data_IF_957432683135
#
_entry.id   IF_957432683135
#
_cell.length_a   1.000
_cell.length_b   1.000
_cell.length_c   1.000
_cell.angle_alpha   90.00
_cell.angle_beta   90.00
_cell.angle_gamma   90.00
#
_symmetry.space_group_name_H-M   'P 1'
#
loop_
_entity.id
_entity.type
_entity.pdbx_description
1 polymer ?
#
# COMPACT_ATOMS: atom_id res chain seq x y z
N UNK A 1 20.21 16.07 -21.78
CA UNK A 1 19.10 15.43 -20.92
C UNK A 1 18.50 14.69 -21.78
N UNK A 2 18.56 14.52 -23.08
CA UNK A 2 17.42 13.39 -23.98
C UNK A 2 18.91 12.09 -23.68
N UNK A 3 20.11 12.04 -24.08
CA UNK A 3 21.27 11.15 -23.80
C UNK A 3 20.91 10.33 -22.62
N UNK A 4 20.90 11.33 -21.76
CA UNK A 4 21.36 10.51 -20.57
C UNK A 4 20.13 9.80 -20.04
N UNK A 5 18.58 9.93 -20.28
CA UNK A 5 17.56 8.89 -19.80
C UNK A 5 17.41 7.69 -21.21
N UNK A 6 18.04 8.21 -22.19
CA UNK A 6 18.33 6.88 -23.26
C UNK A 6 19.39 5.75 -21.96
N UNK A 7 20.30 6.50 -21.76
CA UNK A 7 21.21 5.92 -21.06
C UNK A 7 21.25 4.94 -19.96
N UNK A 8 19.94 5.49 -18.74
CA UNK A 8 19.66 5.01 -17.92
C UNK A 8 18.61 4.37 -18.64
N UNK A 9 17.58 4.11 -19.04
CA UNK A 9 17.03 3.30 -20.16
C UNK A 9 17.73 1.86 -20.77
N UNK A 10 18.84 2.53 -21.35
CA UNK A 10 19.81 0.83 -22.15
C UNK A 10 20.04 0.33 -21.13
N UNK A 11 20.55 0.42 -19.26
CA UNK A 11 20.89 -0.13 -18.84
C UNK A 11 20.36 -1.50 -18.65
N UNK A 12 21.28 -2.94 -18.32
CA UNK A 12 20.08 -4.19 -17.79
C UNK A 12 20.16 -4.32 -16.64
N UNK A 13 21.05 -3.75 -15.74
CA UNK A 13 21.47 -4.02 -14.43
C UNK A 13 21.49 -1.75 -13.66
N UNK A 14 20.42 -2.05 -12.88
CA UNK A 14 20.06 -0.61 -12.74
C UNK A 14 19.81 -0.71 -10.72
N UNK A 15 20.41 0.26 -10.15
CA UNK A 15 20.16 0.39 -8.55
C UNK A 15 19.05 1.87 -8.46
N UNK A 16 17.57 1.71 -8.17
CA UNK A 16 16.85 2.61 -8.01
C UNK A 16 16.76 2.60 -6.18
N UNK A 17 16.17 4.07 -6.06
CA UNK A 17 15.56 4.44 -4.39
C UNK A 17 14.34 4.32 -4.69
N UNK A 18 13.41 3.48 -4.36
CA UNK A 18 12.09 3.80 -3.57
C UNK A 18 11.79 5.10 -2.65
N UNK A 19 10.79 6.03 -2.83
CA UNK A 19 10.49 6.19 -1.78
C UNK A 19 8.85 6.36 -1.87
N UNK A 20 8.26 6.43 -0.20
CA UNK A 20 6.79 5.94 -0.21
C UNK A 20 6.80 6.81 1.38
N UNK A 21 5.81 7.65 1.15
CA UNK A 21 4.96 7.91 2.64
C UNK A 21 3.58 7.92 2.19
N UNK A 22 3.35 7.04 3.51
CA UNK A 22 1.47 6.48 3.49
C UNK A 22 0.59 7.77 4.14
N UNK A 23 -0.91 7.20 4.12
CA UNK A 23 -1.79 8.16 4.68
C UNK A 23 -1.69 8.52 6.18
N UNK A 24 -1.10 7.46 6.93
CA UNK A 24 -0.44 7.83 8.43
C UNK A 24 0.26 9.18 8.80
N UNK A 25 1.23 9.76 7.20
CA UNK A 25 2.25 10.60 8.02
C UNK A 25 3.25 11.13 8.63
N UNK A 26 3.67 9.37 9.24
CA UNK A 26 4.65 9.51 9.77
C UNK A 26 5.81 9.31 9.66
N UNK A 27 6.52 9.09 8.49
CA UNK A 27 7.76 9.64 7.94
C UNK A 27 7.94 9.29 6.40
N UNK A 28 8.81 8.80 6.36
CA UNK A 28 9.42 8.73 4.13
C UNK A 28 9.90 7.48 4.85
N UNK A 29 9.25 6.64 3.68
CA UNK A 29 10.17 5.03 3.57
C UNK A 29 10.99 5.21 2.81
N UNK A 30 12.34 4.97 2.39
CA UNK A 30 13.25 4.46 1.44
C UNK A 30 13.67 3.44 1.15
N UNK A 31 13.61 2.77 0.22
CA UNK A 31 14.29 1.72 -0.50
C UNK A 31 15.41 1.88 -1.65
N UNK A 32 16.63 1.47 -1.07
CA UNK A 32 17.33 1.31 -2.29
C UNK A 32 17.25 -0.39 -2.63
N UNK A 33 16.93 -0.61 -4.12
CA UNK A 33 17.02 -1.88 -4.95
C UNK A 33 18.00 -2.03 -6.10
N UNK A 34 18.50 -2.86 -6.09
CA UNK A 34 19.40 -3.80 -7.53
C UNK A 34 17.67 -4.37 -8.28
N UNK A 35 17.63 -3.81 -9.53
CA UNK A 35 17.04 -4.34 -10.77
C UNK A 35 17.99 -4.58 -11.55
N UNK A 36 17.81 -6.35 -11.59
CA UNK A 36 18.75 -6.82 -12.48
C UNK A 36 17.71 -7.62 -13.87
N UNK A 37 17.80 -7.74 -15.01
CA UNK A 37 16.74 -8.02 -15.77
C UNK A 37 14.96 -8.67 -15.15
N UNK A 38 14.47 -7.37 -14.95
CA UNK A 38 13.09 -7.75 -14.34
C UNK A 38 13.36 -8.47 -12.33
N UNK A 39 15.10 -8.88 -12.09
CA UNK A 39 15.11 -9.76 -10.63
C UNK A 39 15.58 -8.36 -9.78
N UNK A 40 14.24 -8.40 -8.78
CA UNK A 40 14.98 -7.31 -7.92
C UNK A 40 15.59 -7.46 -6.60
N UNK A 41 16.11 -7.09 -6.08
CA UNK A 41 17.18 -7.50 -4.52
C UNK A 41 17.02 -6.04 -3.72
N UNK A 42 16.44 -6.26 -2.88
CA UNK A 42 16.63 -5.23 -1.92
C UNK A 42 17.78 -4.80 -1.08
N UNK A 43 19.21 -3.68 -0.94
CA UNK A 43 20.09 -3.33 -0.75
C UNK A 43 20.36 -2.41 0.55
N UNK A 44 19.25 -2.02 0.94
CA UNK A 44 19.24 -1.18 2.06
C UNK A 44 17.74 -0.67 2.83
N UNK A 45 17.56 -0.07 3.37
CA UNK A 45 15.79 -0.02 3.56
C UNK A 45 15.71 1.20 4.98
N UNK A 46 15.67 2.08 5.62
CA UNK A 46 14.97 2.55 7.14
C UNK A 46 13.86 3.61 6.03
N UNK A 47 13.09 3.86 7.83
CA UNK A 47 12.16 4.79 7.83
C UNK A 47 12.31 6.36 8.51
N UNK A 48 12.46 7.60 8.31
CA UNK A 48 12.72 8.46 8.45
C UNK A 48 11.68 9.28 9.14
N UNK A 49 11.25 8.69 9.92
CA UNK A 49 9.88 9.86 11.04
C UNK A 49 10.43 10.85 10.54
N UNK A 50 8.80 11.57 10.57
CA UNK A 50 8.57 13.52 10.60
C UNK A 50 8.75 13.69 11.72
N UNK A 51 9.04 15.26 11.99
CA UNK A 51 9.22 15.44 13.02
C UNK A 51 7.46 16.21 13.38
N UNK A 52 6.94 15.96 14.46
CA UNK A 52 5.66 15.98 15.15
C UNK A 52 5.14 17.39 14.47
N UNK A 53 5.50 18.43 14.51
CA UNK A 53 5.62 19.70 13.59
C UNK A 53 5.04 19.22 12.11
N UNK A 54 5.92 18.91 11.49
CA UNK A 54 5.76 18.72 10.28
C UNK A 54 4.26 17.52 9.94
N UNK A 55 4.39 16.74 10.61
CA UNK A 55 3.40 15.63 10.75
C UNK A 55 2.07 16.35 10.97
N UNK A 56 1.84 16.97 11.89
CA UNK A 56 0.45 17.80 11.85
C UNK A 56 0.45 18.67 11.19
N UNK A 57 0.89 19.49 10.52
CA UNK A 57 1.10 20.30 8.94
C UNK A 57 0.46 19.47 7.97
N UNK A 58 1.08 17.91 7.55
CA UNK A 58 0.66 17.20 6.39
C UNK A 58 -0.57 16.59 6.93
N UNK A 59 -0.97 16.20 7.67
CA UNK A 59 -2.55 15.96 8.51
C UNK A 59 -3.66 17.00 8.57
N UNK A 60 -2.96 18.47 8.57
CA UNK A 60 -3.95 19.76 8.27
C UNK A 60 -3.91 19.81 6.71
N UNK A 61 -3.11 19.69 6.09
CA UNK A 61 -3.14 19.64 4.53
C UNK A 61 -4.27 19.03 4.04
N UNK A 62 -4.58 17.41 4.92
CA UNK A 62 -5.38 16.61 4.53
C UNK A 62 -6.59 16.77 4.23
N UNK A 63 -7.10 18.31 4.80
CA UNK A 63 -8.55 18.66 5.46
C UNK A 63 -8.96 19.88 4.42
N UNK A 64 -10.00 19.64 3.74
CA UNK A 64 -10.29 20.61 2.85
C UNK A 64 -10.56 22.09 3.48
N UNK A 65 -11.06 21.71 5.03
CA UNK A 65 -11.20 22.87 5.91
C UNK A 65 -10.43 23.83 6.37
N UNK A 66 -9.09 22.93 6.40
CA UNK A 66 -7.76 23.68 7.16
C UNK A 66 -6.46 23.78 5.98
N UNK A 67 -6.65 23.20 4.53
CA UNK A 67 -5.82 23.03 3.71
C UNK A 67 -6.00 24.45 3.07
N UNK A 68 -4.99 25.03 2.92
CA UNK A 68 -4.65 26.54 2.21
C UNK A 68 -3.64 26.49 1.13
N UNK A 69 -3.81 27.08 0.24
CA UNK A 69 -3.00 26.87 -0.64
C UNK A 69 -1.48 27.36 -0.65
N UNK A 70 -1.65 28.59 -0.24
CA UNK A 70 0.26 28.76 0.27
C UNK A 70 0.89 27.68 0.92
N UNK A 71 0.02 26.89 2.13
CA UNK A 71 0.67 25.97 2.91
C UNK A 71 1.16 24.83 1.50
N UNK A 72 0.18 24.39 0.77
CA UNK A 72 0.23 23.74 -0.01
C UNK A 72 2.03 23.81 -0.77
N UNK A 73 1.41 24.78 -1.41
CA UNK A 73 2.88 25.16 -1.98
C UNK A 73 3.89 25.31 -1.41
N UNK A 74 3.75 25.53 -0.15
CA UNK A 74 5.20 25.53 0.75
C UNK A 74 5.72 24.33 0.84
N UNK A 75 4.49 23.25 1.51
CA UNK A 75 5.12 22.00 2.28
C UNK A 75 5.04 21.10 1.14
N UNK A 76 5.18 21.34 -0.34
CA UNK A 76 5.16 20.63 -1.56
C UNK A 76 6.74 20.77 -1.96
N UNK A 77 7.63 22.08 -1.80
CA UNK A 77 8.92 22.37 -1.32
C UNK A 77 9.54 21.40 -0.23
N UNK A 78 9.29 22.04 0.78
CA UNK A 78 9.98 21.41 2.25
C UNK A 78 9.55 19.30 2.27
N UNK A 79 8.66 18.79 1.65
CA UNK A 79 8.68 17.34 1.27
C UNK A 79 9.57 16.75 0.14
N UNK A 80 9.80 17.67 -0.91
CA UNK A 80 11.10 17.67 -1.44
C UNK A 80 12.43 17.35 -0.58
N UNK A 81 12.46 18.23 0.09
CA UNK A 81 13.82 18.45 0.59
C UNK A 81 13.65 17.41 1.72
N UNK A 82 12.83 17.16 2.48
CA UNK A 82 13.22 16.18 3.42
C UNK A 82 13.09 14.47 2.35
N UNK A 83 12.52 14.28 1.57
CA UNK A 83 12.62 13.39 0.61
C UNK A 83 13.90 12.56 0.22
N UNK A 84 14.80 14.27 -0.41
CA UNK A 84 15.82 13.78 -0.61
C UNK A 84 17.02 13.78 0.55
N UNK A 85 16.45 14.08 1.67
CA UNK A 85 17.79 13.87 2.19
C UNK A 85 17.54 12.70 3.18
N UNK A 86 16.36 11.66 2.91
CA UNK A 86 16.11 10.41 3.02
C UNK A 86 16.64 9.63 1.89
N UNK A 87 16.94 10.06 0.57
CA UNK A 87 17.94 9.22 -0.12
C UNK A 87 19.21 9.39 0.37
N UNK A 88 19.68 10.84 0.76
CA UNK A 88 21.23 10.60 0.99
C UNK A 88 21.33 10.00 2.30
N UNK A 89 20.52 10.28 3.26
CA UNK A 89 20.78 9.93 4.79
C UNK A 89 20.69 7.93 4.55
N UNK A 90 19.72 7.63 3.75
CA UNK A 90 19.71 5.94 3.56
C UNK A 90 21.22 5.40 2.69
N UNK A 91 21.93 6.37 1.76
CA UNK A 91 22.79 6.22 1.00
C UNK A 91 23.92 5.80 1.87
N UNK A 92 24.56 7.03 2.85
CA UNK A 92 25.24 6.97 3.49
C UNK A 92 25.44 6.25 4.69
N UNK A 93 24.36 5.71 5.33
CA UNK A 93 24.21 4.57 6.52
C UNK A 93 24.32 3.16 6.02
N UNK A 94 23.74 2.96 4.86
CA UNK A 94 24.40 1.51 3.95
C UNK A 94 25.41 1.69 3.21
N UNK A 95 26.58 2.70 3.10
CA UNK A 95 27.81 2.97 2.60
C UNK A 95 27.58 2.44 1.25
N UNK A 96 26.67 3.20 0.69
CA UNK A 96 26.17 3.44 -0.84
C UNK A 96 26.35 4.45 -1.37
N UNK A 97 27.28 4.50 -1.84
CA UNK A 97 27.40 5.90 -3.18
C UNK A 97 26.19 6.57 -3.52
N UNK A 98 25.64 7.85 -3.31
CA UNK A 98 25.22 8.18 -4.16
C UNK A 98 24.97 8.43 -5.77
N UNK A 99 26.25 8.55 -6.00
CA UNK A 99 26.81 8.14 -7.73
C UNK A 99 26.40 6.98 -8.77
N UNK A 100 26.03 5.72 -7.29
CA UNK A 100 25.81 4.75 -7.95
C UNK A 100 24.32 4.49 -8.09
N UNK A 101 23.41 5.33 -7.43
CA UNK A 101 21.79 5.44 -7.98
C UNK A 101 22.10 6.01 -9.65
N UNK A 102 20.90 5.16 -9.95
CA UNK A 102 20.73 5.37 -11.72
C UNK A 102 19.38 6.16 -11.73
N UNK A 103 18.42 5.91 -10.67
CA UNK A 103 16.94 6.39 -10.62
C UNK A 103 16.16 6.66 -8.95
N UNK A 104 15.45 7.64 -9.07
CA UNK A 104 14.55 7.80 -8.03
C UNK A 104 13.01 7.86 -8.16
N UNK A 105 12.29 6.51 -7.66
CA UNK A 105 10.69 6.68 -7.51
C UNK A 105 10.31 7.39 -6.50
N UNK A 106 9.95 8.45 -6.78
CA UNK A 106 8.73 8.81 -5.84
C UNK A 106 7.39 8.63 -5.74
N UNK A 107 6.53 8.39 -4.37
CA UNK A 107 5.62 8.24 -4.77
C UNK A 107 5.19 9.68 -3.95
N UNK A 108 5.34 10.58 -3.17
CA UNK A 108 4.98 11.88 -2.97
C UNK A 108 4.17 11.46 -1.66
N UNK A 109 3.78 12.56 -0.64
CA UNK A 109 2.39 12.23 0.10
C UNK A 109 1.26 12.85 -0.16
N UNK A 110 0.34 11.60 -0.26
CA UNK A 110 -0.96 12.35 -0.49
C UNK A 110 -1.70 13.22 0.43
N UNK A 111 -2.08 14.10 -0.04
CA UNK A 111 -2.99 14.86 0.38
C UNK A 111 -4.54 15.25 0.27
N UNK A 112 -4.82 14.68 -1.11
CA UNK A 112 -6.22 14.66 -1.89
C UNK A 112 -5.98 13.56 -2.44
N UNK A 113 -6.98 13.02 -2.71
CA UNK A 113 -7.11 11.80 -3.36
C UNK A 113 -8.94 11.90 -3.49
N UNK A 114 -9.70 11.85 -5.00
CA UNK A 114 -10.79 12.07 -5.29
C UNK A 114 -11.36 11.25 -6.42
N UNK A 115 -11.14 9.73 -6.36
CA UNK A 115 -11.46 8.65 -7.06
C UNK A 115 -12.80 8.92 -7.84
N UNK A 116 -14.06 9.62 -7.01
CA UNK A 116 -15.38 9.78 -7.24
C UNK A 116 -15.60 10.57 -7.94
N UNK A 117 -14.67 11.44 -8.23
CA UNK A 117 -14.51 12.32 -9.47
C UNK A 117 -15.84 13.79 -8.88
N UNK A 118 -15.50 14.78 -9.96
CA UNK A 118 -16.46 15.53 -9.66
C UNK A 118 -16.52 15.87 -11.41
N UNK A 119 -18.11 16.62 -12.22
CA UNK A 119 -18.47 16.94 -13.12
C UNK A 119 -18.37 17.94 -13.65
N UNK A 120 -17.45 18.26 -14.75
CA UNK A 120 -17.16 19.34 -15.59
C UNK A 120 -17.51 19.19 -16.80
N UNK A 121 -18.25 20.24 -17.85
CA UNK A 121 -18.75 20.51 -19.41
C UNK A 121 -19.18 18.82 -19.29
N UNK A 122 -20.27 18.37 -18.89
CA UNK A 122 -21.03 16.87 -18.79
C UNK A 122 -20.05 15.55 -18.81
N UNK A 123 -18.85 16.12 -17.89
CA UNK A 123 -17.25 14.74 -18.00
C UNK A 123 -17.43 14.71 -16.45
N UNK A 124 -16.94 13.76 -16.29
CA UNK A 124 -16.55 13.18 -14.89
C UNK A 124 -15.01 13.05 -14.97
N UNK A 125 -14.68 13.89 -13.81
CA UNK A 125 -13.09 14.51 -13.92
C UNK A 125 -12.67 13.65 -12.12
N UNK A 126 -11.57 12.61 -12.71
CA UNK A 126 -10.83 12.41 -11.06
C UNK A 126 -10.12 13.38 -10.94
N UNK A 127 -9.59 13.30 -9.60
CA UNK A 127 -8.36 14.09 -9.54
C UNK A 127 -7.74 13.68 -7.67
N UNK A 128 -6.18 14.07 -8.35
CA UNK A 128 -5.67 13.26 -6.89
C UNK A 128 -4.38 14.64 -7.01
N UNK A 129 -3.60 14.42 -5.77
CA UNK A 129 -2.54 15.56 -5.18
C UNK A 129 -1.75 14.73 -4.43
N UNK A 130 -0.14 14.52 -4.90
CA UNK A 130 0.75 13.99 -4.08
C UNK A 130 1.63 15.30 -3.72
N UNK A 131 1.97 15.55 -2.84
CA UNK A 131 3.02 16.87 -3.17
C UNK A 131 4.65 15.60 -2.11
N UNK A 132 5.54 16.45 -2.29
CA UNK A 132 7.29 16.26 -2.45
C UNK A 132 7.67 16.95 -3.87
N UNK A 133 7.81 17.51 -3.57
CA UNK A 133 8.94 18.21 -5.47
C UNK A 133 9.62 17.30 -5.63
N UNK A 134 9.44 17.10 -6.87
CA UNK A 134 10.60 16.28 -7.23
C UNK A 134 11.63 16.65 -8.64
N UNK A 135 11.72 17.87 -9.10
CA UNK A 135 12.36 18.54 -9.00
C UNK A 135 13.38 19.52 -8.23
N UNK A 136 13.40 19.15 -6.99
CA UNK A 136 13.83 19.13 -5.78
C UNK A 136 14.44 18.24 -5.40
N UNK A 137 14.17 16.65 -5.57
CA UNK A 137 14.59 15.47 -5.21
C UNK A 137 15.68 15.49 -6.07
N UNK A 138 15.52 15.67 -7.52
CA UNK A 138 16.30 14.97 -8.61
C UNK A 138 17.71 16.55 -8.33
N UNK A 139 17.49 17.90 -8.31
CA UNK A 139 18.09 18.62 -7.97
C UNK A 139 19.41 18.67 -7.19
N UNK A 140 18.59 17.99 -5.98
CA UNK A 140 19.51 17.90 -4.27
C UNK A 140 20.55 16.63 -4.32
N UNK A 141 19.60 15.67 -4.91
CA UNK A 141 20.48 14.18 -5.18
C UNK A 141 21.13 14.33 -6.58
N UNK A 142 21.05 14.73 -7.42
CA UNK A 142 21.73 14.38 -8.96
C UNK A 142 21.23 13.43 -9.13
N UNK A 143 19.95 12.67 -9.11
CA UNK A 143 19.55 11.28 -10.02
C UNK A 143 18.54 11.61 -10.02
N UNK A 144 18.08 10.95 -11.39
CA UNK A 144 16.99 11.28 -12.36
C UNK A 144 15.40 11.05 -11.23
N UNK A 145 14.43 11.28 -11.37
CA UNK A 145 13.24 11.04 -10.44
C UNK A 145 12.69 10.80 -11.00
N UNK A 146 11.62 9.64 -11.00
CA UNK A 146 10.20 9.50 -11.42
C UNK A 146 8.96 9.33 -10.19
N UNK A 147 8.24 10.51 -10.74
CA UNK A 147 7.24 10.93 -9.26
C UNK A 147 5.28 11.20 -10.16
N UNK A 148 4.75 11.75 -9.59
CA UNK A 148 3.00 11.74 -10.12
C UNK A 148 2.89 10.11 -10.94
N UNK A 149 2.95 9.74 -9.73
CA UNK A 149 2.70 7.82 -10.99
C UNK A 149 1.05 7.88 -11.15
N UNK A 150 0.26 8.05 -9.91
CA UNK A 150 -1.39 8.26 -10.05
C UNK A 150 -1.96 9.16 -10.88
N UNK A 151 -1.70 10.09 -11.61
CA UNK A 151 -2.53 11.32 -12.41
C UNK A 151 -2.65 10.33 -13.81
N UNK A 152 -1.63 9.32 -14.59
CA UNK A 152 -1.30 8.97 -15.49
C UNK A 152 -2.44 7.64 -15.80
N UNK A 153 -2.61 7.00 -14.50
CA UNK A 153 -3.86 6.07 -14.68
C UNK A 153 -5.04 6.68 -14.50
N UNK A 154 -5.34 7.90 -14.12
CA UNK A 154 -6.61 8.06 -13.86
C UNK A 154 -7.31 9.24 -15.02
N UNK A 155 -5.85 9.58 -15.82
CA UNK A 155 -6.25 9.87 -17.26
C UNK A 155 -6.59 8.73 -18.38
N UNK A 156 -6.44 7.50 -17.70
CA UNK A 156 -6.95 6.62 -18.71
C UNK A 156 -8.18 5.88 -18.11
N UNK A 157 -8.47 6.46 -16.70
CA UNK A 157 -10.03 6.49 -16.73
C UNK A 157 -10.21 5.41 -15.54
N UNK A 158 -8.95 5.29 -14.87
CA UNK A 158 -8.97 4.63 -13.83
C UNK A 158 -9.30 5.39 -12.48
N UNK A 159 -8.91 4.73 -11.26
CA UNK A 159 -9.13 5.82 -9.93
C UNK A 159 -7.68 5.90 -9.52
N UNK A 160 -6.77 5.79 -9.71
CA UNK A 160 -5.39 5.86 -9.52
C UNK A 160 -4.73 5.59 -8.29
N UNK A 161 -5.89 3.88 -8.13
CA UNK A 161 -5.07 3.38 -6.83
C UNK A 161 -5.69 1.85 -7.24
N UNK A 162 -5.24 0.82 -6.97
CA UNK A 162 -4.21 0.52 -6.20
C UNK A 162 -3.00 0.82 -7.61
N UNK A 163 -1.56 0.82 -7.01
CA UNK A 163 -0.54 0.84 -7.88
C UNK A 163 0.25 -0.65 -7.49
N UNK A 164 0.31 -1.12 -6.45
CA UNK A 164 1.46 -1.89 -6.16
C UNK A 164 1.40 -2.96 -6.75
N UNK A 165 -0.44 -3.45 -7.60
CA UNK A 165 -0.40 -5.33 -8.04
C UNK A 165 0.71 -5.24 -9.32
N UNK A 166 1.32 -4.07 -9.80
CA UNK A 166 2.20 -4.26 -10.72
C UNK A 166 3.63 -4.65 -10.45
N UNK A 167 3.85 -3.90 -8.56
CA UNK A 167 4.95 -4.26 -8.28
C UNK A 167 4.65 -5.66 -7.68
N UNK A 168 4.11 -6.32 -7.43
CA UNK A 168 3.53 -7.34 -7.00
C UNK A 168 3.47 -8.65 -7.82
N UNK A 169 3.68 -8.50 -9.05
CA UNK A 169 3.63 -9.29 -10.47
C UNK A 169 5.21 -9.04 -10.68
N UNK A 170 5.18 -8.32 -10.44
CA UNK A 170 7.16 -8.08 -10.99
C UNK A 170 8.29 -8.83 -9.97
N UNK A 171 7.74 -8.84 -8.47
CA UNK A 171 8.07 -9.49 -7.48
C UNK A 171 8.04 -11.26 -7.17
N UNK A 172 6.91 -11.30 -7.62
CA UNK A 172 6.13 -12.47 -6.93
C UNK A 172 5.42 -13.62 -8.21
N UNK A 173 5.48 -13.22 -9.22
CA UNK A 173 5.02 -13.80 -10.13
C UNK A 173 6.10 -15.43 -10.62
N UNK A 174 5.19 -16.46 -10.79
CA UNK A 174 6.01 -17.84 -10.67
C UNK A 174 5.38 -18.61 -12.07
N UNK A 175 6.42 -19.30 -12.74
CA UNK A 175 5.72 -20.20 -13.61
C UNK A 175 5.08 -21.41 -13.51
N UNK A 176 5.15 -21.55 -12.32
CA UNK A 176 3.90 -22.92 -12.04
C UNK A 176 3.35 -22.51 -10.83
N UNK A 177 3.62 -22.30 -10.14
CA UNK A 177 2.83 -21.77 -8.92
C UNK A 177 1.56 -20.57 -8.88
N UNK A 178 0.26 -20.64 -8.63
CA UNK A 178 -0.53 -19.40 -8.31
C UNK A 178 -0.17 -19.38 -6.98
N UNK A 179 -0.07 -17.86 -7.17
CA UNK A 179 0.05 -16.86 -5.84
C UNK A 179 -0.80 -15.60 -6.03
N UNK A 180 -0.95 -15.77 -4.02
CA UNK A 180 -2.27 -14.69 -3.82
C UNK A 180 -0.77 -13.44 -3.00
N UNK A 181 -0.60 -12.13 -3.11
CA UNK A 181 -0.01 -11.32 -2.17
C UNK A 181 -1.27 -10.56 -1.71
N UNK A 182 -1.40 -10.88 0.16
CA UNK A 182 -2.28 -10.49 0.43
C UNK A 182 -1.60 -9.23 1.41
N UNK A 183 -2.13 -8.06 1.16
CA UNK A 183 -1.46 -6.84 2.14
C UNK A 183 -2.77 -6.55 3.14
N UNK A 184 -2.19 -6.31 4.28
CA UNK A 184 -3.42 -6.63 5.90
C UNK A 184 -3.02 -5.13 6.36
N UNK A 185 -2.87 -3.92 5.33
CA UNK A 185 -2.95 -2.60 6.36
C UNK A 185 -4.25 -2.39 6.56
N UNK A 186 -4.74 -0.97 6.90
CA UNK A 186 -5.80 -0.57 7.68
C UNK A 186 -7.36 -1.30 6.99
N UNK A 187 -6.99 -1.24 5.62
CA UNK A 187 -8.05 -2.13 4.29
C UNK A 187 -7.12 -3.47 4.10
N UNK A 188 -7.59 -4.77 4.01
CA UNK A 188 -7.05 -5.53 3.65
C UNK A 188 -6.83 -5.91 1.71
N UNK A 189 -6.43 -6.12 1.17
CA UNK A 189 -6.42 -5.82 -0.24
C UNK A 189 -5.38 -7.36 -1.03
N UNK A 190 -5.95 -7.64 -1.92
CA UNK A 190 -4.99 -9.39 -2.28
C UNK A 190 -4.87 -8.80 -3.71
N UNK A 191 -3.39 -9.02 -4.52
CA UNK A 191 -3.08 -9.14 -5.76
C UNK A 191 -3.10 -10.63 -6.14
N UNK A 192 -3.68 -11.29 -6.96
CA UNK A 192 -3.96 -12.94 -6.84
C UNK A 192 -2.50 -12.80 -8.46
N UNK A 193 -2.19 -13.72 -8.58
CA UNK A 193 -0.97 -14.08 -9.54
C UNK A 193 -1.29 -15.42 -10.18
N UNK A 194 -1.88 -15.96 -11.41
CA UNK A 194 -1.74 -17.43 -11.61
C UNK A 194 -0.74 -17.66 -12.06
N UNK A 195 -0.33 -19.03 -11.87
CA UNK A 195 0.86 -19.72 -12.45
C UNK A 195 1.26 -19.53 -14.29
N UNK A 196 2.04 -18.89 -14.48
CA UNK A 196 3.03 -18.34 -15.45
C UNK A 196 2.14 -17.17 -16.07
N UNK A 197 1.01 -16.48 -15.36
CA UNK A 197 0.17 -15.34 -16.12
C UNK A 197 1.07 -14.22 -16.82
N UNK A 198 0.85 -13.39 -17.40
CA UNK A 198 0.75 -12.00 -18.35
C UNK A 198 0.48 -10.83 -16.76
N UNK A 199 0.64 -10.01 -17.42
CA UNK A 199 -0.23 -8.77 -16.78
C UNK A 199 -1.32 -8.50 -16.44
N UNK A 200 -1.77 -8.60 -17.63
CA UNK A 200 -3.51 -8.45 -18.05
C UNK A 200 -3.76 -9.90 -17.03
N UNK A 201 -3.44 -10.72 -16.43
CA UNK A 201 -3.83 -11.77 -15.86
C UNK A 201 -3.97 -11.72 -14.41
N UNK A 202 -3.89 -10.34 -14.06
CA UNK A 202 -3.52 -10.09 -12.44
C UNK A 202 -5.07 -9.87 -11.91
N UNK A 203 -5.48 -10.55 -11.06
CA UNK A 203 -6.62 -10.08 -10.47
C UNK A 203 -6.27 -8.98 -9.13
N UNK A 204 -6.94 -7.81 -8.93
CA UNK A 204 -6.37 -7.34 -7.23
C UNK A 204 -7.79 -6.87 -7.24
N UNK A 205 -8.24 -6.52 -5.61
CA UNK A 205 -9.44 -5.94 -4.63
C UNK A 205 -8.92 -6.05 -3.76
N UNK A 206 -9.96 -5.28 -2.92
CA UNK A 206 -9.78 -5.05 -1.56
C UNK A 206 -10.65 -6.29 -0.85
N UNK A 207 -10.46 -7.18 0.15
CA UNK A 207 -10.42 -8.25 0.61
C UNK A 207 -11.48 -7.86 1.78
N UNK A 208 -11.56 -6.57 2.64
CA UNK A 208 -12.04 -6.07 3.87
C UNK A 208 -11.51 -5.40 4.81
N UNK A 209 -11.96 -5.44 5.58
CA UNK A 209 -11.24 -4.12 6.75
C UNK A 209 -9.45 -5.28 7.04
N UNK A 210 -8.90 -4.78 7.25
CA UNK A 210 -7.09 -4.95 7.78
C UNK A 210 -7.44 -4.88 9.41
N UNK A 211 -6.54 -3.79 9.43
CA UNK A 211 -6.01 -3.89 10.94
C UNK A 211 -7.25 -2.23 11.39
N UNK A 212 -7.82 -2.05 10.33
CA UNK A 212 -8.24 -0.45 10.86
C UNK A 212 -9.58 -0.44 12.05
N UNK A 213 -10.23 -1.84 12.08
CA UNK A 213 -11.09 -2.20 12.71
C UNK A 213 -10.44 -2.82 14.38
N UNK A 214 -9.57 -3.74 14.36
CA UNK A 214 -8.93 -4.35 15.30
C UNK A 214 -8.44 -2.62 15.89
N UNK A 215 -7.99 -1.97 15.59
CA UNK A 215 -7.37 -0.76 15.70
C UNK A 215 -8.32 -0.15 16.65
N UNK A 216 -9.19 0.39 15.78
CA UNK A 216 -10.53 1.18 16.31
C UNK A 216 -10.94 0.16 17.79
N UNK A 217 -11.36 -1.12 17.96
CA UNK A 217 -11.73 -1.65 18.81
C UNK A 217 -10.58 -1.48 19.97
N UNK A 218 -9.15 -1.65 19.93
CA UNK A 218 -7.70 -1.90 20.80
C UNK A 218 -8.22 0.15 21.33
N UNK A 219 -8.29 0.97 20.48
CA UNK A 219 -8.66 2.29 21.20
C UNK A 219 -9.22 2.22 21.72
N UNK A 220 -10.79 1.87 21.40
CA UNK A 220 -12.04 2.18 22.41
C UNK A 220 -11.59 1.63 23.93
N UNK A 221 -11.05 0.26 23.84
CA UNK A 221 -10.99 -0.44 25.36
C UNK A 221 -10.17 0.56 26.24
N UNK A 222 -9.27 0.68 25.74
CA UNK A 222 -7.83 1.47 26.02
C UNK A 222 -8.23 2.79 26.56
N UNK A 223 -9.36 3.48 26.08
CA UNK A 223 -9.38 4.65 26.39
C UNK A 223 -8.46 5.32 25.37
N UNK A 224 -7.91 5.52 24.27
CA UNK A 224 -7.27 5.91 23.67
C UNK A 224 -5.32 5.88 23.93
N UNK A 225 -5.57 4.59 25.12
CA UNK A 225 -3.83 4.82 25.34
C UNK A 225 -2.83 3.84 24.56
N UNK A 226 -4.05 2.60 23.75
CA UNK A 226 -2.98 1.94 23.00
C UNK A 226 -3.54 2.16 21.80
N UNK A 227 -2.88 1.66 20.28
CA UNK A 227 -3.39 2.11 19.30
C UNK A 227 -3.21 1.27 18.12
N UNK A 228 -2.93 0.18 18.92
CA UNK A 228 -3.29 -1.14 18.15
C UNK A 228 -2.84 -2.49 18.89
N UNK A 229 -3.42 -4.04 18.31
CA UNK A 229 -3.33 -4.99 19.56
C UNK A 229 -1.54 -5.78 18.79
N UNK A 230 -1.15 -5.39 19.57
CA UNK A 230 0.82 -5.45 19.59
C UNK A 230 1.25 -7.04 19.28
N UNK A 231 1.16 -7.62 18.19
CA UNK A 231 1.22 -8.95 17.61
C UNK A 231 0.19 -9.78 18.15
N UNK A 232 -1.27 -9.25 18.31
CA UNK A 232 -1.92 -9.79 18.41
C UNK A 232 -2.35 -10.59 19.85
N UNK A 233 -1.97 -10.09 20.84
CA UNK A 233 -1.57 -10.62 22.27
C UNK A 233 -3.19 -10.30 23.18
N UNK A 234 -3.71 -9.34 22.79
CA UNK A 234 -4.90 -9.51 23.23
C UNK A 234 -6.15 -10.42 22.30
N UNK A 235 -6.35 -10.51 21.39
CA UNK A 235 -6.97 -11.64 20.89
C UNK A 235 -6.67 -12.31 20.96
N UNK A 236 -5.47 -13.19 21.27
CA UNK A 236 -5.03 -14.35 22.13
C UNK A 236 -5.67 -14.51 23.20
N UNK A 237 -5.95 -14.00 24.01
CA UNK A 237 -6.82 -14.21 25.47
C UNK A 237 -8.59 -13.93 25.16
N UNK A 238 -8.77 -14.20 23.85
CA UNK A 238 -10.38 -14.04 23.72
C UNK A 238 -10.24 -15.00 23.47
N UNK A 239 -11.79 -15.01 23.29
CA UNK A 239 -13.01 -16.27 22.38
C UNK A 239 -13.28 -15.69 21.41
N UNK A 240 -13.36 -16.49 20.36
CA UNK A 240 -14.09 -15.71 18.95
C UNK A 240 -16.06 -16.05 19.50
N UNK A 241 -16.67 -15.07 19.07
CA UNK A 241 -18.22 -14.75 19.52
C UNK A 241 -18.45 -15.63 18.29
N UNK A 242 -19.14 -16.60 17.58
CA UNK A 242 -19.28 -17.04 16.38
C UNK A 242 -20.35 -16.47 15.90
N UNK A 243 -21.64 -15.65 16.60
CA UNK A 243 -22.56 -15.35 16.39
C UNK A 243 -22.15 -13.53 16.22
N UNK A 244 -21.62 -12.97 16.63
CA UNK A 244 -21.11 -11.72 16.57
C UNK A 244 -20.73 -11.27 15.30
N UNK A 245 -19.59 -12.78 15.02
CA UNK A 245 -18.90 -12.73 13.59
C UNK A 245 -19.70 -12.77 12.15
N UNK A 246 -20.76 -13.78 12.55
CA UNK A 246 -21.87 -14.04 11.61
C UNK A 246 -22.53 -13.34 11.15
N UNK A 247 -23.14 -11.87 11.94
CA UNK A 247 -23.30 -10.97 11.78
C UNK A 247 -22.63 -10.37 11.65
N UNK A 248 -21.41 -9.84 11.47
CA UNK A 248 -20.31 -8.94 10.96
C UNK A 248 -20.25 -9.26 9.84
N UNK A 249 -19.86 -10.51 9.38
CA UNK A 249 -19.85 -11.28 7.61
C UNK A 249 -20.83 -10.82 6.96
N UNK A 250 -22.15 -10.93 7.45
CA UNK A 250 -23.57 -10.34 6.50
C UNK A 250 -23.52 -8.94 5.56
N UNK A 251 -22.50 -8.17 6.27
CA UNK A 251 -22.21 -6.81 5.72
C UNK A 251 -22.12 -6.88 3.98
N UNK A 252 -23.03 -5.95 3.41
CA UNK A 252 -22.51 -5.75 1.90
C UNK A 252 -21.51 -5.87 1.26
N UNK A 253 -20.71 -5.12 2.01
CA UNK A 253 -19.06 -4.95 1.02
C UNK A 253 -18.81 -6.60 1.07
N UNK A 254 -18.86 -7.62 1.37
CA UNK A 254 -18.59 -8.54 1.58
C UNK A 254 -19.14 -9.74 -0.23
N UNK A 255 -20.24 -9.07 -0.21
CA UNK A 255 -21.08 -9.81 -1.40
C UNK A 255 -20.82 -8.86 -2.55
N UNK A 256 -20.25 -7.58 -2.58
CA UNK A 256 -20.19 -7.21 -3.74
C UNK A 256 -18.77 -8.16 -4.84
N UNK A 257 -19.15 -8.21 -6.18
CA UNK A 257 -17.97 -8.53 -7.17
C UNK A 257 -16.97 -7.60 -7.25
N UNK A 258 -15.56 -8.06 -7.46
CA UNK A 258 -14.59 -7.48 -7.86
C UNK A 258 -14.75 -6.77 -9.47
N UNK A 259 -14.26 -5.72 -9.64
CA UNK A 259 -13.65 -4.78 -9.07
C UNK A 259 -14.40 -4.40 -7.64
N UNK A 260 -13.80 -4.21 -6.85
CA UNK A 260 -14.06 -3.59 -5.38
C UNK A 260 -13.18 -2.84 -4.58
N UNK A 261 -13.40 -1.78 -4.48
CA UNK A 261 -12.45 -1.07 -3.23
C UNK A 261 -13.72 -0.31 -1.77
N UNK A 262 -12.52 -0.33 -0.28
CA UNK A 262 -12.98 -0.13 0.39
C UNK A 262 -12.19 0.71 1.25
N UNK A 263 -12.74 1.63 2.17
CA UNK A 263 -11.87 2.73 3.16
C UNK A 263 -12.68 2.76 4.20
N UNK A 264 -12.12 4.25 5.09
CA UNK A 264 -12.05 4.88 6.31
C UNK A 264 -13.95 4.61 6.49
N UNK A 265 -14.78 5.13 5.18
CA UNK A 265 -16.32 5.36 5.34
C UNK A 265 -17.21 4.41 5.57
N UNK A 266 -16.61 2.91 5.60
CA UNK A 266 -17.13 1.78 5.27
C UNK A 266 -16.67 1.02 6.46
N UNK A 267 -15.76 0.93 6.96
CA UNK A 267 -15.02 0.18 8.21
C UNK A 267 -13.94 1.12 8.96
N UNK A 268 -14.32 2.41 9.23
CA UNK A 268 -13.67 3.05 10.04
C UNK A 268 -14.40 3.24 11.52
N UNK A 269 -14.02 4.37 12.41
CA UNK A 269 -14.08 4.65 13.87
C UNK A 269 -15.40 4.32 14.05
N UNK A 270 -16.84 4.95 13.33
CA UNK A 270 -17.91 4.67 13.49
C UNK A 270 -18.60 3.18 12.97
N UNK A 271 -17.80 2.29 12.66
CA UNK A 271 -17.69 1.03 12.42
C UNK A 271 -17.25 0.43 14.00
N UNK A 272 -15.95 0.20 14.07
CA UNK A 272 -15.79 0.00 15.30
C UNK A 272 -16.18 0.32 16.21
N UNK A 273 -17.25 1.59 17.07
CA UNK A 273 -18.04 1.78 17.53
C UNK A 273 -19.41 1.46 18.03
N UNK A 274 -19.60 1.02 16.31
CA UNK A 274 -21.03 -0.26 16.40
C UNK A 274 -20.70 -1.30 17.18
N UNK A 275 -19.77 -1.72 16.94
CA UNK A 275 -19.32 -3.11 17.39
C UNK A 275 -19.14 -3.68 18.94
N UNK A 276 -18.06 -2.41 19.10
CA UNK A 276 -18.14 -2.59 20.51
C UNK A 276 -19.34 -2.28 21.63
N UNK A 277 -20.45 -1.21 20.77
CA UNK A 277 -21.62 -0.96 21.75
C UNK A 277 -22.75 -2.40 21.15
N UNK A 278 -22.85 -3.19 20.09
CA UNK A 278 -23.31 -4.34 20.25
C UNK A 278 -22.73 -5.67 21.15
N UNK A 279 -21.24 -5.39 20.79
CA UNK A 279 -20.78 -6.62 21.70
C UNK A 279 -21.29 -6.41 23.33
N UNK A 280 -20.94 -4.75 23.80
CA UNK A 280 -21.20 -4.53 25.15
C UNK A 280 -22.33 -4.92 25.38
N UNK A 281 -23.62 -4.61 24.78
CA UNK A 281 -24.95 -5.61 25.26
C UNK A 281 -25.29 -6.99 24.98
N UNK A 282 -23.98 -7.31 24.47
CA UNK A 282 -23.92 -9.42 24.34
C UNK A 282 -23.42 -9.46 25.73
N UNK A 283 -22.89 -8.46 26.53
CA UNK A 283 -21.71 -8.56 27.85
C UNK A 283 -20.11 -9.88 27.30
N UNK A 284 -20.28 -9.24 26.13
CA UNK A 284 -18.78 -9.73 25.92
C UNK A 284 -17.81 -8.95 26.35
N UNK A 285 -16.38 -10.03 26.85
CA UNK A 285 -15.41 -9.26 27.08
C UNK A 285 -14.34 -8.61 26.62
N UNK A 286 -13.32 -7.58 26.61
CA UNK A 286 -12.96 -6.88 25.94
C UNK A 286 -11.66 -7.67 24.80
N UNK A 287 -11.78 -8.74 25.44
CA UNK A 287 -10.78 -9.73 24.57
C UNK A 287 -11.02 -10.48 23.85
N UNK A 288 -12.42 -11.17 23.51
CA UNK A 288 -13.21 -11.66 23.49
C UNK A 288 -13.92 -10.88 22.05
N UNK A 289 -14.30 -9.25 22.25
CA UNK A 289 -14.62 -8.48 21.30
C UNK A 289 -13.54 -8.00 19.89
N UNK A 290 -11.84 -8.18 21.18
CA UNK A 290 -10.46 -7.74 20.15
C UNK A 290 -10.64 -9.53 18.90
N UNK A 291 -10.21 -10.26 19.95
CA UNK A 291 -10.33 -11.90 19.04
C UNK A 291 -11.51 -11.84 18.06
N UNK A 292 -13.09 -11.28 18.21
CA UNK A 292 -14.33 -11.31 17.23
C UNK A 292 -13.50 -10.68 15.85
N UNK A 293 -13.36 -9.33 15.74
CA UNK A 293 -13.15 -8.76 15.10
C UNK A 293 -11.65 -9.19 14.25
N UNK A 294 -10.67 -9.15 14.53
CA UNK A 294 -9.48 -10.24 14.36
C UNK A 294 -9.74 -11.34 13.47
N UNK A 295 -10.94 -12.42 14.51
CA UNK A 295 -11.18 -13.59 13.21
C UNK A 295 -12.14 -12.99 11.71
N UNK A 296 -12.41 -11.38 11.80
CA UNK A 296 -13.52 -11.13 10.99
C UNK A 296 -12.25 -10.61 10.17
N UNK A 297 -11.48 -10.20 10.12
CA UNK A 297 -10.08 -9.71 9.09
C UNK A 297 -9.89 -11.17 8.36
N UNK A 298 -9.67 -12.26 9.21
CA UNK A 298 -9.04 -13.77 8.37
C UNK A 298 -10.22 -13.89 7.73
N UNK A 299 -11.51 -14.08 8.27
CA UNK A 299 -12.37 -14.80 7.52
C UNK A 299 -12.76 -14.24 6.43
N UNK A 300 -12.69 -12.70 6.66
CA UNK A 300 -13.16 -12.30 5.22
C UNK A 300 -11.81 -12.19 4.40
N UNK A 301 -10.81 -12.28 4.53
CA UNK A 301 -9.85 -12.84 3.61
C UNK A 301 -10.46 -14.25 3.19
N UNK A 302 -10.29 -15.17 3.54
CA UNK A 302 -10.74 -16.61 2.94
C UNK A 302 -11.79 -16.55 2.77
N UNK A 303 -12.99 -15.64 2.65
CA UNK A 303 -14.29 -16.05 2.06
C UNK A 303 -14.32 -15.42 0.84
N UNK A 304 -13.18 -13.82 0.46
CA UNK A 304 -13.16 -13.16 -0.93
C UNK A 304 -12.36 -14.23 -1.65
N UNK A 305 -12.02 -14.95 -1.51
CA UNK A 305 -10.71 -15.87 -2.29
C UNK A 305 -11.58 -17.19 -2.83
N UNK A 306 -12.37 -17.87 -1.25
CA UNK A 306 -13.23 -18.53 -2.44
C UNK A 306 -14.46 -18.45 -3.16
N UNK A 307 -15.06 -16.84 -2.85
CA UNK A 307 -16.23 -16.52 -3.97
C UNK A 307 -15.17 -15.96 -5.26
N UNK A 308 -14.26 -15.41 -5.14
CA UNK A 308 -14.04 -14.72 -6.36
C UNK A 308 -12.65 -14.61 -7.31
N UNK A 309 -11.98 -15.71 -6.62
CA UNK A 309 -10.58 -16.00 -7.13
C UNK A 309 -11.20 -17.18 -8.11
N UNK A 310 -10.54 -17.32 -9.32
CA UNK A 310 -11.02 -18.61 -10.35
C UNK A 310 -10.02 -19.97 -9.29
N UNK A 311 -9.36 -20.08 -8.51
CA UNK A 311 -8.76 -21.09 -7.56
C UNK A 311 -8.21 -20.47 -6.55
N UNK A 312 -7.85 -21.32 -5.69
CA UNK A 312 -7.12 -20.90 -4.56
C UNK A 312 -5.77 -20.95 -4.63
N UNK A 313 -4.78 -20.28 -3.87
CA UNK A 313 -3.79 -20.09 -4.64
C UNK A 313 -2.56 -21.04 -3.93
N UNK A 314 -1.86 -21.25 -4.43
CA UNK A 314 -0.82 -22.32 -4.07
C UNK A 314 0.17 -21.70 -2.50
N UNK A 315 0.50 -20.98 -2.85
CA UNK A 315 1.10 -19.64 -2.20
C UNK A 315 0.75 -18.27 -1.60
N UNK A 316 0.63 -18.21 -0.93
CA UNK A 316 -0.18 -16.74 0.11
C UNK A 316 0.69 -16.07 0.70
N UNK A 317 1.49 -14.93 -0.03
CA UNK A 317 2.58 -13.98 0.63
C UNK A 317 1.88 -13.04 1.57
N UNK A 318 2.26 -12.84 2.34
CA UNK A 318 1.48 -11.70 3.75
C UNK A 318 2.25 -10.76 3.88
N UNK A 319 1.75 -9.71 3.37
CA UNK A 319 2.38 -8.50 3.63
C UNK A 319 1.79 -7.20 4.28
N UNK A 320 2.25 -5.98 4.81
CA UNK A 320 1.32 -4.93 5.65
C UNK A 320 1.75 -4.99 6.87
N UNK A 321 1.03 -4.28 8.24
CA UNK A 321 1.44 -4.64 9.87
C UNK A 321 0.32 -5.17 10.06
N UNK A 322 -0.83 -5.84 9.36
CA UNK A 322 -1.09 -7.16 10.03
C UNK A 322 -0.22 -8.60 9.70
N UNK A 323 0.81 -8.33 9.04
CA UNK A 323 0.89 -9.86 9.25
C UNK A 323 2.14 -10.20 10.31
N UNK A 324 2.19 -9.20 11.34
CA UNK A 324 3.21 -8.67 12.34
C UNK A 324 1.85 -9.57 13.34
N UNK A 325 0.65 -9.51 13.12
CA UNK A 325 0.00 -10.23 14.24
C UNK A 325 -0.81 -11.45 14.02
N UNK A 326 0.10 -12.29 15.41
CA UNK A 326 0.37 -13.68 15.40
C UNK A 326 -0.92 -14.61 14.88
N UNK A 327 -1.94 -14.05 16.19
CA UNK A 327 -3.32 -14.48 16.23
C UNK A 327 -4.27 -14.58 15.04
N UNK A 328 -4.16 -13.19 13.71
CA UNK A 328 -4.37 -12.74 13.08
C UNK A 328 -3.67 -14.17 11.73
N UNK A 329 -2.78 -14.32 11.91
CA UNK A 329 -2.33 -15.47 10.93
C UNK A 329 -2.25 -16.76 11.28
N UNK A 330 -2.40 -16.84 12.78
CA UNK A 330 -3.07 -18.22 13.22
C UNK A 330 -3.94 -18.56 12.47
N UNK A 331 -5.19 -17.66 12.46
CA UNK A 331 -6.92 -17.50 12.19
C UNK A 331 -6.92 -18.07 10.49
N UNK A 332 -5.68 -17.24 9.59
CA UNK A 332 -5.88 -16.92 8.48
C UNK A 332 -5.48 -18.53 7.85
N UNK A 333 -4.52 -19.15 8.57
CA UNK A 333 -3.98 -20.26 8.66
C UNK A 333 -5.01 -21.46 8.63
N UNK A 334 -5.46 -21.23 9.60
CA UNK A 334 -6.72 -22.41 9.82
C UNK A 334 -7.97 -22.55 9.17
N UNK A 335 -8.30 -21.05 8.59
CA UNK A 335 -9.50 -20.84 7.28
C UNK A 335 -8.84 -21.76 6.18
N UNK A 336 -7.09 -21.37 5.84
CA UNK A 336 -6.77 -22.27 4.28
C UNK A 336 -5.54 -22.82 4.61
N UNK A 337 -6.05 -24.26 5.16
CA UNK A 337 -4.55 -25.32 5.61
C UNK A 337 -4.42 -25.98 4.78
N UNK A 338 -4.81 -25.67 3.39
CA UNK A 338 -3.81 -26.24 2.29
C UNK A 338 -2.99 -24.77 1.10
N UNK A 339 -2.93 -24.18 1.96
CA UNK A 339 -2.30 -22.79 1.42
C UNK A 339 -0.69 -22.67 2.12
N UNK A 340 0.15 -22.48 1.14
CA UNK A 340 1.33 -22.19 2.08
C UNK A 340 1.12 -20.91 2.24
N UNK A 341 1.53 -20.46 3.61
CA UNK A 341 1.86 -19.01 4.24
C UNK A 341 3.25 -18.69 4.01
N UNK A 342 3.38 -17.22 3.54
CA UNK A 342 5.05 -16.81 3.24
C UNK A 342 4.74 -15.23 3.39
N UNK A 343 5.71 -15.07 3.90
CA UNK A 343 5.80 -13.50 3.72
C UNK A 343 6.78 -12.45 2.67
N UNK A 344 6.57 -11.27 2.73
CA UNK A 344 7.80 -11.11 1.79
C UNK A 344 9.24 -11.05 2.31
N UNK A 345 9.22 -11.31 3.59
CA UNK A 345 10.60 -11.45 4.20
C UNK A 345 11.42 -12.76 3.32
N UNK A 346 10.52 -14.11 3.15
CA UNK A 346 11.06 -15.04 2.75
C UNK A 346 11.87 -14.91 1.18
N UNK A 347 11.23 -13.81 0.50
CA UNK A 347 11.77 -13.52 -0.99
C UNK A 347 12.92 -12.82 -0.52
N UNK A 348 13.43 -12.32 0.41
CA UNK A 348 14.29 -10.98 0.53
C UNK A 348 13.87 -9.56 0.73
N UNK A 349 12.49 -9.09 0.95
CA UNK A 349 11.95 -7.71 1.06
C UNK A 349 11.44 -8.00 2.26
N UNK A 350 11.79 -6.76 3.22
CA UNK A 350 11.22 -7.17 4.23
C UNK A 350 9.37 -6.48 4.32
N UNK A 351 8.86 -6.59 5.08
CA UNK A 351 7.16 -6.37 5.09
C UNK A 351 7.08 -5.05 5.06
N UNK A 352 7.82 -4.23 5.95
CA UNK A 352 7.75 -2.92 6.13
C UNK A 352 8.69 -1.67 4.42
N UNK A 353 9.50 -2.32 3.75
CA UNK A 353 10.23 -2.07 2.43
C UNK A 353 9.70 -2.35 1.29
N UNK A 354 8.37 -2.99 1.48
CA UNK A 354 7.76 -3.71 0.12
C UNK A 354 7.19 -2.58 -0.53
N UNK A 355 6.37 -1.58 0.02
CA UNK A 355 5.71 -0.35 -0.69
C UNK A 355 6.77 0.36 -1.26
N UNK A 356 7.95 1.43 -0.67
CA UNK A 356 9.30 1.83 -1.05
C UNK A 356 9.70 0.69 -2.22
N UNK A 357 9.77 -0.16 -2.17
CA UNK A 357 10.58 -1.36 -3.55
C UNK A 357 9.06 -0.75 -4.66
N UNK A 358 8.10 -1.07 -4.41
CA UNK A 358 7.52 -0.99 -5.10
C UNK A 358 7.34 0.41 -6.05
N UNK A 359 7.84 1.37 -5.69
CA UNK A 359 8.03 2.74 -6.35
C UNK A 359 9.30 2.44 -6.78
N UNK A 360 10.42 1.68 -6.69
CA UNK A 360 11.20 2.13 -7.43
C UNK A 360 11.01 1.45 -8.56
N UNK A 361 10.39 -0.12 -8.12
CA UNK A 361 10.02 -0.82 -9.54
C UNK A 361 9.24 -0.05 -10.73
N UNK A 362 8.40 0.68 -10.45
CA UNK A 362 6.92 1.29 -11.04
C UNK A 362 8.32 2.33 -11.39
N UNK A 363 9.38 3.28 -11.08
CA UNK A 363 10.23 4.17 -11.67
C UNK A 363 10.90 3.77 -12.84
N UNK A 364 11.48 2.22 -12.19
CA UNK A 364 12.24 1.07 -13.27
C UNK A 364 11.48 0.80 -14.45
N UNK A 365 10.00 0.73 -14.58
CA UNK A 365 9.34 0.10 -15.59
C UNK A 365 9.22 1.36 -16.36
N UNK A 366 9.21 3.00 -15.54
CA UNK A 366 8.31 3.87 -16.61
C UNK A 366 9.14 4.60 -17.30
N UNK A 367 10.65 4.38 -17.05
CA UNK A 367 12.23 4.89 -17.42
C UNK A 367 12.37 3.55 -19.03
N UNK A 368 11.74 2.61 -18.80
CA UNK A 368 12.13 1.22 -19.69
C UNK A 368 10.87 1.49 -20.92
N UNK A 369 9.79 2.17 -20.21
CA UNK A 369 9.00 2.43 -21.18
C UNK A 369 7.75 1.24 -21.36
N UNK A 370 8.02 0.53 -20.05
CA UNK A 370 6.63 -0.83 -19.74
C UNK A 370 6.14 -0.10 -19.28
N UNK A 371 4.77 -0.45 -19.56
CA UNK A 371 3.60 -0.05 -18.82
C UNK A 371 3.30 -0.89 -17.68
N UNK A 372 3.02 0.09 -16.86
CA UNK A 372 3.34 -0.38 -15.26
C UNK A 372 1.92 -0.48 -14.22
N UNK A 373 0.28 0.40 -14.99
CA UNK A 373 -0.51 0.08 -14.34
C UNK A 373 -1.24 -0.96 -14.14
N UNK A 374 -2.19 -1.74 -13.74
CA UNK A 374 -2.99 -3.09 -13.64
C UNK A 374 -4.60 -2.17 -13.93
N UNK A 375 -4.82 -2.39 -15.09
CA UNK A 375 -6.17 -1.65 -15.33
C UNK A 375 -7.74 -2.53 -14.99
N UNK A 376 -7.24 -4.02 -14.47
CA UNK A 376 -8.80 -4.69 -14.20
C UNK A 376 -8.68 -4.29 -12.31
N UNK A 377 -7.39 -3.94 -11.79
CA UNK A 377 -7.42 -3.28 -10.58
C UNK A 377 -7.87 -1.82 -10.14
N UNK A 378 -7.41 -0.98 -11.42
CA UNK A 378 -7.84 0.60 -10.99
C UNK A 378 -8.55 0.93 -11.77
N UNK A 379 -9.50 0.15 -12.67
CA UNK A 379 -10.57 0.31 -13.60
C UNK A 379 -10.17 1.16 -15.07
N UNK A 380 -8.84 1.66 -14.96
CA UNK A 380 -8.32 2.32 -16.49
C UNK A 380 -9.11 1.49 -17.81
N UNK A 381 -8.93 2.18 -18.46
CA UNK A 381 -9.13 1.78 -20.27
C UNK A 381 -8.41 1.05 -20.94
N UNK A 382 -7.36 1.52 -20.44
CA UNK A 382 -5.97 0.50 -20.89
C UNK A 382 -4.92 0.74 -20.61
N UNK A 383 -3.47 -0.19 -20.19
CA UNK A 383 -2.64 -0.22 -20.19
C UNK A 383 -1.77 0.85 -20.57
N UNK A 384 -1.21 1.70 -19.19
CA UNK A 384 -0.16 3.30 -19.72
C UNK A 384 0.81 3.07 -18.62
N UNK A 385 1.87 3.83 -19.09
CA UNK A 385 3.07 3.82 -18.74
C UNK A 385 2.66 4.76 -17.80
N UNK A 386 2.86 4.89 -16.19
CA UNK A 386 3.33 5.85 -14.99
C UNK A 386 3.94 6.87 -15.00
N UNK A 387 3.73 7.96 -14.11
CA UNK A 387 4.79 8.58 -13.66
C UNK A 387 5.43 9.70 -14.57
N UNK A 388 5.79 11.07 -14.03
CA UNK A 388 6.42 11.96 -14.64
C UNK A 388 8.12 11.85 -14.55
N UNK A 389 8.65 11.54 -15.77
CA UNK A 389 10.64 11.92 -15.42
C UNK A 389 10.69 13.11 -15.21
N UNK A 390 11.85 13.40 -14.35
CA UNK A 390 12.29 15.01 -13.84
C UNK A 390 13.83 14.38 -14.00
N UNK A 391 14.47 14.71 -14.91
CA UNK A 391 16.16 14.39 -15.57
C UNK A 391 16.80 15.35 -13.98
N UNK A 392 17.94 14.60 -13.52
CA UNK A 392 18.72 15.49 -12.92
C UNK A 392 19.81 16.60 -13.35
#
# INVERSE_FOLDING_TARGET
MRLQICDIAGKGKMRAVGLMSGTSADGVDAAVVEIDRGKVRLLAFDTFAYPAALRRQILDLCRPESARLDDICHYNFVLGEVFADAVIKLCSKSGISLSSIDLIGSHGQTIYHQPSGGRYGGRMIRSTLQIGESSVIAQRTGVTTVADFRPRDMAAGGEGAPLVPYADYVLFKHKRLTRAVQNIGGIANVTFLPAGSAQDDIIAFDTGPGNMVIDGIIQLISGGKKRCDMGGKTAAQGTVDKQLLGELLRHPFFRRRPPKSTGREEFGAAFAERIYRQAGRKGLADADIVATVTALTATSIAQAYRRFLPTMPEELILCGGGSHNRTLVEILHAEMPDVKMLSTDDFGISVDAKEAVSFAILAWATIKGMTNNVPVATGAKKPVILGKIVPA
#
